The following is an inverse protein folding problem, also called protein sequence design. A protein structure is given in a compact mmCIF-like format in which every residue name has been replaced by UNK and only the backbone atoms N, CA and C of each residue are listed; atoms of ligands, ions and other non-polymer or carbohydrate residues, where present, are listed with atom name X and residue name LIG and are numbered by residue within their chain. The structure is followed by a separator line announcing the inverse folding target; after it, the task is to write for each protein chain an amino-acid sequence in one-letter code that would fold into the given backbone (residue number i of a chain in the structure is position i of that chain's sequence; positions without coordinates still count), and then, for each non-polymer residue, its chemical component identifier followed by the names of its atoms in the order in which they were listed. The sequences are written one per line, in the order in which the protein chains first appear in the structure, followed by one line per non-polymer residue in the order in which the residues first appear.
data_IF_637954889829
#
_entry.id   IF_637954889829
#
_cell.length_a   1.000
_cell.length_b   1.000
_cell.length_c   1.000
_cell.angle_alpha   90.00
_cell.angle_beta   90.00
_cell.angle_gamma   90.00
#
_symmetry.space_group_name_H-M   'P 1'
#
loop_
_entity.id
_entity.type
_entity.pdbx_description
1 polymer ?
#
# COMPACT_ATOMS: atom_id res chain seq x y z
N UNK A 1 -4.82 60.91 19.82
CA UNK A 1 -4.66 61.13 18.49
C UNK A 1 -5.95 61.99 18.27
N UNK A 2 -7.00 61.76 18.72
CA UNK A 2 -8.33 62.33 18.72
C UNK A 2 -8.36 63.96 18.97
N UNK A 3 -7.45 64.15 19.97
CA UNK A 3 -7.61 65.82 20.50
C UNK A 3 -7.40 66.95 19.12
N UNK A 4 -6.10 66.50 18.35
CA UNK A 4 -5.39 67.03 17.42
C UNK A 4 -6.32 66.75 16.00
N UNK A 5 -6.79 66.04 15.87
CA UNK A 5 -8.11 65.80 14.22
C UNK A 5 -9.10 66.73 14.87
N UNK A 6 -9.63 66.86 16.18
CA UNK A 6 -11.00 67.55 16.11
C UNK A 6 -10.48 69.32 16.43
N UNK A 7 -8.86 69.90 16.77
CA UNK A 7 -9.26 71.25 16.65
C UNK A 7 -8.88 71.24 14.90
N UNK A 8 -8.36 70.62 14.25
CA UNK A 8 -8.26 71.15 12.62
C UNK A 8 -9.78 70.87 11.96
N UNK A 9 -10.73 69.82 12.41
CA UNK A 9 -12.05 69.85 12.13
C UNK A 9 -12.92 71.26 12.42
N UNK A 10 -13.16 71.59 13.64
CA UNK A 10 -13.05 72.62 14.41
C UNK A 10 -12.82 74.15 13.61
N UNK A 11 -11.31 74.12 13.35
CA UNK A 11 -11.00 74.90 12.31
C UNK A 11 -11.54 75.51 10.79
N UNK A 12 -11.71 74.05 10.02
CA UNK A 12 -12.26 73.66 8.68
C UNK A 12 -13.60 74.28 8.96
N UNK A 13 -14.76 73.99 9.45
CA UNK A 13 -15.81 74.05 9.55
C UNK A 13 -15.88 75.61 9.66
N UNK A 14 -15.27 76.46 10.62
CA UNK A 14 -15.24 78.06 10.85
C UNK A 14 -15.07 79.05 9.88
N UNK A 15 -14.60 78.33 8.59
CA UNK A 15 -14.05 78.83 7.46
C UNK A 15 -15.05 78.95 6.23
N UNK A 16 -16.58 78.40 5.60
CA UNK A 16 -17.12 78.11 4.43
C UNK A 16 -16.19 77.50 3.91
N UNK A 17 -15.29 76.14 4.31
CA UNK A 17 -14.60 75.51 3.72
C UNK A 17 -15.27 74.14 3.06
N UNK A 18 -16.44 73.96 3.23
CA UNK A 18 -17.43 73.03 3.53
C UNK A 18 -16.68 71.84 2.52
N UNK A 19 -16.65 72.09 1.34
CA UNK A 19 -15.72 71.11 0.37
C UNK A 19 -14.27 70.56 0.67
N UNK A 20 -13.27 71.46 1.56
CA UNK A 20 -12.03 70.75 2.24
C UNK A 20 -12.35 70.04 3.04
N UNK A 21 -13.45 70.22 3.95
CA UNK A 21 -13.54 68.86 5.33
C UNK A 21 -14.41 67.90 4.46
N UNK A 22 -15.06 68.09 3.76
CA UNK A 22 -15.78 66.67 2.67
C UNK A 22 -14.30 65.78 2.16
N UNK A 23 -13.38 66.45 1.44
CA UNK A 23 -11.93 65.83 1.13
C UNK A 23 -11.24 65.19 2.45
N UNK A 24 -11.55 66.05 3.61
CA UNK A 24 -10.48 65.38 4.64
C UNK A 24 -11.06 64.28 5.71
N UNK A 25 -12.71 64.16 6.23
CA UNK A 25 -13.37 63.40 6.28
C UNK A 25 -13.25 62.29 5.52
N UNK A 26 -13.11 62.27 4.37
CA UNK A 26 -13.00 60.73 3.17
C UNK A 26 -11.86 60.40 2.94
N UNK A 27 -10.73 61.24 3.34
CA UNK A 27 -9.44 60.79 3.66
C UNK A 27 -9.29 59.87 5.35
N UNK A 28 -9.72 60.28 5.63
CA UNK A 28 -9.88 59.55 6.99
C UNK A 28 -10.75 58.33 6.97
N UNK A 29 -11.69 57.94 6.60
CA UNK A 29 -12.60 57.08 5.80
C UNK A 29 -11.62 55.61 5.80
N UNK A 30 -11.26 56.36 4.28
CA UNK A 30 -9.70 55.42 3.67
C UNK A 30 -8.78 55.10 4.60
N UNK A 31 -8.32 55.62 5.36
CA UNK A 31 -7.03 55.68 6.21
C UNK A 31 -7.73 54.68 7.35
N UNK A 32 -9.17 54.66 7.73
CA UNK A 32 -9.70 53.74 8.79
C UNK A 32 -9.75 52.48 8.30
N UNK A 33 -10.13 52.61 6.69
CA UNK A 33 -10.42 50.94 6.45
C UNK A 33 -9.33 50.27 5.32
N UNK A 34 -8.04 51.46 5.16
CA UNK A 34 -7.06 50.81 4.85
C UNK A 34 -6.77 50.18 6.13
N UNK A 35 -6.28 50.36 7.56
CA UNK A 35 -6.15 50.35 8.70
C UNK A 35 -6.88 48.81 9.08
N UNK A 36 -8.21 48.65 8.74
CA UNK A 36 -9.10 47.60 8.80
C UNK A 36 -8.74 46.33 7.85
N UNK A 37 -8.53 46.56 6.69
CA UNK A 37 -8.17 45.92 5.56
C UNK A 37 -6.74 44.79 6.14
N UNK A 38 -5.62 45.66 6.85
CA UNK A 38 -4.53 45.60 7.18
C UNK A 38 -4.64 44.24 8.09
N UNK A 39 -5.35 44.79 8.99
CA UNK A 39 -5.80 44.10 10.36
C UNK A 39 -6.10 42.44 10.10
N UNK A 40 -7.54 42.81 8.87
CA UNK A 40 -7.81 41.62 8.72
C UNK A 40 -7.13 40.90 8.31
N UNK A 41 -6.04 41.35 6.71
CA UNK A 41 -5.31 40.73 6.55
C UNK A 41 -4.19 40.07 7.42
N UNK A 42 -3.62 40.81 7.83
CA UNK A 42 -2.76 39.70 9.49
C UNK A 42 -3.35 38.76 9.97
N UNK A 43 -4.85 39.15 10.10
CA UNK A 43 -5.50 38.06 11.16
C UNK A 43 -5.48 36.44 9.92
N UNK A 44 -6.21 36.58 8.98
CA UNK A 44 -6.10 35.57 7.91
C UNK A 44 -4.71 35.00 7.59
N UNK A 45 -3.59 35.95 7.37
CA UNK A 45 -2.45 35.28 7.06
C UNK A 45 -1.92 34.31 8.66
N UNK A 46 -2.56 35.07 9.91
CA UNK A 46 -1.99 34.40 11.10
C UNK A 46 -2.74 32.71 11.15
N UNK A 47 -4.20 32.79 10.58
CA UNK A 47 -4.95 31.87 10.64
C UNK A 47 -4.09 30.83 9.86
N UNK A 48 -4.28 31.65 8.55
CA UNK A 48 -4.06 30.18 7.61
C UNK A 48 -2.46 29.78 8.08
N UNK A 49 -1.42 30.19 8.63
CA UNK A 49 -0.31 29.83 8.94
C UNK A 49 -0.52 28.42 10.15
N UNK A 50 -1.23 28.75 10.99
CA UNK A 50 -1.84 27.63 11.70
C UNK A 50 -2.91 26.66 11.31
N UNK A 51 -3.02 26.60 10.47
CA UNK A 51 -3.62 25.68 9.48
C UNK A 51 -3.24 25.25 8.95
N UNK A 52 -1.57 25.28 8.01
CA UNK A 52 -0.74 25.10 7.90
C UNK A 52 0.27 24.20 8.71
N UNK A 53 0.00 24.80 10.19
CA UNK A 53 0.97 24.29 11.08
C UNK A 53 0.35 22.70 11.14
N UNK A 54 -1.02 22.57 11.73
CA UNK A 54 -1.90 21.75 11.86
C UNK A 54 -2.09 20.73 10.82
N UNK A 55 -1.89 20.80 9.88
CA UNK A 55 -2.25 19.72 8.17
C UNK A 55 -0.61 18.99 8.23
N UNK A 56 0.44 20.18 8.39
CA UNK A 56 1.35 19.38 8.36
C UNK A 56 1.91 18.06 9.68
N UNK A 57 1.54 18.51 11.02
CA UNK A 57 1.54 17.32 11.60
C UNK A 57 0.39 16.32 11.57
N UNK A 58 -0.63 16.59 11.17
CA UNK A 58 -0.69 15.58 10.43
C UNK A 58 -0.73 14.50 9.75
N UNK A 59 0.07 15.11 8.41
CA UNK A 59 0.77 14.58 7.32
C UNK A 59 1.87 13.73 8.05
N UNK A 60 2.43 14.59 8.86
CA UNK A 60 4.01 13.80 9.51
C UNK A 60 3.23 12.37 10.17
N UNK A 61 2.29 12.57 10.92
CA UNK A 61 1.71 11.29 11.19
C UNK A 61 1.23 10.35 10.19
N UNK A 62 0.38 10.97 9.45
CA UNK A 62 -0.05 9.71 7.92
C UNK A 62 1.84 8.73 7.70
N UNK A 63 2.37 9.84 7.45
CA UNK A 63 4.12 9.37 7.21
C UNK A 63 4.40 8.23 7.86
N UNK A 64 4.39 8.70 9.31
CA UNK A 64 4.35 7.73 10.03
C UNK A 64 3.69 6.13 10.29
N UNK A 65 2.90 6.45 10.08
CA UNK A 65 1.82 5.20 9.34
C UNK A 65 1.90 4.41 8.05
N UNK A 66 2.14 5.04 7.13
CA UNK A 66 2.33 4.34 6.01
C UNK A 66 3.66 3.87 6.08
N UNK A 67 4.88 3.98 6.85
CA UNK A 67 6.32 3.33 7.13
C UNK A 67 6.08 2.23 7.79
N UNK A 68 5.16 2.41 8.82
CA UNK A 68 4.60 1.09 10.02
C UNK A 68 3.97 -0.03 9.02
N UNK A 69 2.70 0.63 8.29
CA UNK A 69 2.02 -0.29 7.22
C UNK A 69 2.96 -1.02 5.93
N UNK A 70 4.32 -0.56 5.73
CA UNK A 70 5.14 -0.53 4.25
C UNK A 70 6.08 -1.96 5.10
N UNK A 71 6.36 -1.46 6.47
CA UNK A 71 7.13 -2.81 7.54
C UNK A 71 6.22 -4.13 7.04
N UNK A 72 4.75 -4.02 8.12
CA UNK A 72 4.24 -4.89 8.45
C UNK A 72 3.98 -6.04 6.98
N UNK A 73 3.19 -4.93 5.91
CA UNK A 73 3.17 -5.78 4.67
C UNK A 73 4.13 -6.25 4.16
N UNK A 74 5.59 -5.80 4.43
CA UNK A 74 7.01 -6.46 3.81
C UNK A 74 6.56 -7.61 4.61
N UNK A 75 6.93 -8.25 6.06
CA UNK A 75 6.81 -9.12 6.50
C UNK A 75 5.93 -10.24 6.34
N UNK A 76 4.53 -9.85 5.93
CA UNK A 76 3.56 -10.23 5.30
C UNK A 76 3.60 -10.99 4.22
N UNK A 77 4.11 -10.15 3.25
CA UNK A 77 4.68 -10.68 2.09
C UNK A 77 5.85 -11.77 2.10
N UNK A 78 6.98 -11.92 3.11
CA UNK A 78 8.26 -12.71 3.35
C UNK A 78 7.31 -13.72 3.97
N UNK A 79 6.54 -13.67 4.49
CA UNK A 79 5.82 -14.85 5.08
C UNK A 79 4.85 -15.74 4.07
N UNK A 80 4.26 -15.12 3.18
CA UNK A 80 3.58 -15.70 2.23
C UNK A 80 4.17 -16.43 1.00
N UNK A 81 5.56 -16.01 1.03
CA UNK A 81 6.59 -16.40 -0.34
C UNK A 81 7.06 -17.37 0.17
N UNK A 82 7.67 -17.60 1.39
CA UNK A 82 8.35 -19.08 1.92
C UNK A 82 7.34 -20.17 1.89
N UNK A 83 5.88 -19.82 2.58
CA UNK A 83 4.62 -20.31 2.36
C UNK A 83 4.15 -20.72 0.76
N UNK A 84 4.24 -20.11 -0.30
CA UNK A 84 3.70 -20.29 -1.20
C UNK A 84 4.60 -21.47 -2.07
N UNK A 85 6.19 -21.60 -2.00
CA UNK A 85 7.28 -22.31 -2.06
C UNK A 85 6.68 -23.99 -1.53
N UNK A 86 6.28 -24.05 0.00
CA UNK A 86 6.30 -25.11 0.69
C UNK A 86 5.10 -25.58 -0.28
N UNK A 87 3.99 -24.73 -0.20
CA UNK A 87 2.62 -25.37 -0.85
C UNK A 87 2.83 -26.10 -1.82
N UNK A 88 3.41 -25.12 -3.45
CA UNK A 88 3.86 -26.04 -4.51
C UNK A 88 4.33 -27.58 -4.42
N UNK A 89 5.56 -27.49 -3.44
CA UNK A 89 5.82 -28.91 -3.25
C UNK A 89 4.41 -29.69 -2.61
N UNK A 90 3.72 -29.38 -1.89
CA UNK A 90 2.51 -30.14 -0.85
C UNK A 90 2.03 -30.54 -2.25
N UNK A 91 1.55 -29.73 -3.37
CA UNK A 91 0.65 -30.07 -4.00
C UNK A 91 1.13 -30.77 -4.97
N UNK A 92 2.68 -30.79 -5.81
CA UNK A 92 3.05 -31.42 -6.40
C UNK A 92 3.27 -33.04 -6.14
N UNK A 93 3.58 -33.45 -4.59
CA UNK A 93 3.97 -34.86 -4.04
C UNK A 93 5.24 -34.59 -3.84
N UNK A 94 5.79 -33.62 -3.58
CA UNK A 94 7.57 -33.59 -3.84
C UNK A 94 8.29 -33.38 -2.41
N UNK A 95 7.32 -33.65 -1.04
CA UNK A 95 7.57 -33.78 -0.05
C UNK A 95 7.76 -35.23 0.46
N UNK A 96 8.97 -35.70 0.83
CA UNK A 96 9.22 -37.07 1.60
C UNK A 96 8.30 -36.94 2.91
N UNK A 97 7.66 -38.55 2.81
CA UNK A 97 7.16 -38.88 4.20
C UNK A 97 7.73 -38.59 5.09
N UNK A 98 9.37 -39.00 5.24
CA UNK A 98 10.32 -38.58 6.57
C UNK A 98 9.88 -37.07 6.88
N UNK A 99 9.87 -35.83 5.70
CA UNK A 99 9.74 -34.75 6.41
C UNK A 99 8.42 -34.13 7.29
N UNK A 100 7.33 -35.28 7.21
CA UNK A 100 6.33 -35.08 8.12
C UNK A 100 6.20 -35.45 9.17
N UNK A 101 7.20 -36.37 9.34
CA UNK A 101 7.58 -37.71 10.50
C UNK A 101 8.63 -36.64 11.77
N UNK A 102 9.97 -36.06 10.41
CA UNK A 102 10.93 -35.14 11.58
C UNK A 102 10.96 -33.79 11.58
N UNK A 103 10.07 -33.01 10.43
CA UNK A 103 9.86 -31.51 10.44
C UNK A 103 8.31 -30.97 10.82
N UNK A 104 8.04 -31.41 11.69
CA UNK A 104 6.43 -31.38 11.59
C UNK A 104 5.54 -30.54 11.65
N UNK A 105 5.88 -29.16 12.32
CA UNK A 105 5.01 -27.90 12.62
C UNK A 105 4.72 -27.30 11.72
N UNK A 106 5.63 -26.76 10.63
CA UNK A 106 5.19 -26.12 9.44
C UNK A 106 4.31 -26.81 8.17
N UNK A 107 4.47 -27.93 8.35
CA UNK A 107 3.65 -28.78 7.26
C UNK A 107 2.87 -29.00 7.81
N UNK A 108 2.38 -29.52 9.01
CA UNK A 108 1.08 -29.54 10.47
C UNK A 108 0.11 -28.21 10.07
N UNK A 109 0.78 -27.03 10.59
CA UNK A 109 0.30 -25.92 10.37
C UNK A 109 -0.05 -25.24 8.66
N UNK A 110 0.38 -26.21 7.97
CA UNK A 110 0.22 -25.22 6.47
C UNK A 110 -0.96 -24.46 5.96
N UNK A 111 -2.35 -25.03 6.26
CA UNK A 111 -3.46 -24.33 5.94
C UNK A 111 -3.95 -23.52 7.33
N UNK A 112 -2.94 -23.41 8.24
CA UNK A 112 -3.85 -22.48 9.48
C UNK A 112 -2.55 -21.46 10.01
N UNK A 113 -1.79 -21.43 9.80
CA UNK A 113 -0.80 -20.08 10.38
C UNK A 113 -1.25 -19.24 9.64
N UNK A 114 -0.93 -17.88 9.69
CA UNK A 114 -1.60 -16.96 8.82
C UNK A 114 -1.18 -15.94 9.55
N UNK A 115 -0.15 -14.62 8.85
CA UNK A 115 0.23 -13.02 9.10
C UNK A 115 -0.95 -12.39 8.55
N UNK A 116 -0.72 -11.08 9.11
CA UNK A 116 -2.11 -9.93 9.16
C UNK A 116 -1.49 -9.15 9.15
N UNK A 117 -1.80 -7.73 8.63
CA UNK A 117 -1.40 -7.02 8.79
C UNK A 117 -2.47 -5.44 9.09
N UNK A 118 -2.33 -4.49 9.88
CA UNK A 118 -3.10 -3.75 10.76
C UNK A 118 -2.78 -2.38 10.36
N UNK A 119 -2.69 -1.73 8.96
CA UNK A 119 -2.78 -0.50 8.64
C UNK A 119 -3.55 0.21 9.40
N UNK A 120 -3.04 1.51 9.87
CA UNK A 120 -3.27 2.79 10.66
C UNK A 120 -4.01 3.74 9.86
N UNK A 121 -5.70 3.39 9.87
CA UNK A 121 -6.60 4.89 9.24
C UNK A 121 -6.52 5.90 10.00
N UNK A 122 -6.25 5.82 11.48
CA UNK A 122 -6.60 7.05 12.67
C UNK A 122 -6.38 8.27 12.24
N UNK A 123 -4.88 8.31 11.81
CA UNK A 123 -3.86 9.75 11.12
C UNK A 123 -4.94 10.35 10.18
N UNK A 124 -5.26 9.36 9.30
CA UNK A 124 -6.07 10.17 7.67
C UNK A 124 -7.78 10.52 8.38
N UNK A 125 -7.99 9.26 9.20
CA UNK A 125 -9.83 9.86 9.88
C UNK A 125 -9.50 11.50 10.38
N UNK A 126 -8.65 12.02 11.34
CA UNK A 126 -8.25 12.60 11.97
C UNK A 126 -7.71 14.11 10.66
N UNK A 127 -7.23 13.68 9.68
CA UNK A 127 -7.18 14.80 8.53
C UNK A 127 -8.37 14.61 8.13
N UNK A 128 -9.21 14.09 7.34
CA UNK A 128 -10.75 14.12 7.04
C UNK A 128 -11.77 15.10 7.77
N UNK A 129 -11.36 14.62 9.28
CA UNK A 129 -12.22 15.67 10.06
C UNK A 129 -11.75 17.04 10.21
N UNK A 130 -10.65 17.34 9.99
CA UNK A 130 -10.15 18.57 9.38
C UNK A 130 -9.96 19.42 7.89
N UNK A 131 -10.91 18.88 7.47
CA UNK A 131 -11.19 18.86 5.94
C UNK A 131 -10.64 20.09 5.47
N UNK A 132 -12.23 21.15 6.41
CA UNK A 132 -12.13 22.68 6.57
C UNK A 132 -11.20 23.40 6.40
N UNK A 133 -9.85 23.30 6.95
CA UNK A 133 -9.10 23.69 7.52
C UNK A 133 -8.11 23.03 6.41
N UNK A 134 -7.84 22.27 5.32
CA UNK A 134 -6.71 21.72 4.18
C UNK A 134 -6.60 22.91 3.57
N UNK A 135 -5.18 23.48 3.41
CA UNK A 135 -5.00 24.48 2.41
C UNK A 135 -4.71 24.05 1.06
N UNK A 136 -5.03 24.76 -0.33
CA UNK A 136 -5.92 24.26 -1.25
C UNK A 136 -4.00 22.86 -2.38
N UNK A 137 -2.98 24.02 -1.93
CA UNK A 137 -1.81 23.33 -2.23
C UNK A 137 -1.78 21.96 -1.66
N UNK A 138 -2.68 21.56 -0.69
CA UNK A 138 -2.74 19.87 -0.40
C UNK A 138 -4.01 18.89 -1.38
N UNK A 139 -4.44 20.01 -1.78
CA UNK A 139 -6.20 19.08 -2.68
C UNK A 139 -5.67 18.05 -3.13
N UNK A 140 -4.72 17.60 -3.79
CA UNK A 140 -4.00 16.56 -4.89
C UNK A 140 -2.99 15.75 -4.14
N UNK A 141 -3.11 16.06 -2.69
CA UNK A 141 -3.18 14.54 -1.93
C UNK A 141 -4.55 13.84 -1.25
N UNK A 142 -5.70 14.66 -1.73
CA UNK A 142 -7.10 14.52 -0.81
C UNK A 142 -7.29 12.46 -1.82
N UNK A 143 -7.52 12.80 -2.89
CA UNK A 143 -7.75 11.95 -3.97
C UNK A 143 -6.58 10.85 -3.62
N UNK A 144 -5.27 10.87 -3.24
CA UNK A 144 -4.51 9.52 -3.42
C UNK A 144 -4.72 8.92 -1.54
N UNK A 145 -4.80 10.07 -1.05
CA UNK A 145 -5.47 9.29 0.64
C UNK A 145 -7.01 8.67 0.80
N UNK A 146 -8.00 8.94 0.03
CA UNK A 146 -9.30 8.78 -0.39
C UNK A 146 -8.65 7.24 -0.58
N UNK A 147 -8.13 7.14 -1.83
CA UNK A 147 -7.94 5.76 -2.30
C UNK A 147 -7.02 4.82 -1.66
N UNK A 148 -6.17 5.26 -0.53
CA UNK A 148 -5.47 4.49 0.31
C UNK A 148 -6.25 3.58 1.20
N UNK A 149 -6.69 4.53 1.73
CA UNK A 149 -7.47 4.40 2.67
C UNK A 149 -8.84 3.99 3.26
N UNK A 150 -9.77 4.71 1.60
CA UNK A 150 -10.58 3.93 2.03
C UNK A 150 -11.28 2.70 1.13
N UNK A 151 -10.91 3.00 -0.44
CA UNK A 151 -10.51 1.64 -1.25
C UNK A 151 -9.89 0.29 -0.98
N UNK A 152 -8.46 0.92 -1.07
CA UNK A 152 -7.10 -0.22 -0.69
C UNK A 152 -7.46 -0.99 0.29
N UNK A 153 -7.69 0.14 1.35
CA UNK A 153 -7.68 -0.46 2.99
C UNK A 153 -8.78 -1.34 3.01
N UNK A 154 -10.37 -1.00 2.85
CA UNK A 154 -11.34 -2.10 3.26
C UNK A 154 -11.35 -3.45 2.16
N UNK A 155 -10.44 -3.11 0.99
CA UNK A 155 -10.19 -4.43 -0.02
C UNK A 155 -9.33 -5.25 1.13
N UNK A 156 -8.49 -4.69 1.85
CA UNK A 156 -7.78 -5.36 2.25
C UNK A 156 -8.57 -6.17 3.77
N UNK A 157 -9.10 -5.32 4.37
CA UNK A 157 -10.10 -6.07 5.22
C UNK A 157 -11.31 -7.16 5.16
N UNK A 158 -12.02 -6.97 3.72
CA UNK A 158 -12.49 -7.97 2.92
C UNK A 158 -11.72 -9.14 2.32
N UNK A 159 -10.93 -9.09 2.13
CA UNK A 159 -9.73 -9.98 1.65
C UNK A 159 -9.40 -11.27 3.07
N UNK A 160 -9.24 -10.32 3.92
CA UNK A 160 -8.96 -11.24 5.20
C UNK A 160 -10.35 -11.66 5.96
N UNK A 161 -10.69 -11.49 6.09
CA UNK A 161 -12.08 -11.65 6.27
C UNK A 161 -12.86 -12.79 5.71
N UNK A 162 -12.66 -12.70 4.48
CA UNK A 162 -12.96 -14.31 3.50
C UNK A 162 -11.77 -15.55 3.83
N UNK A 163 -10.84 -14.98 4.07
CA UNK A 163 -9.61 -16.06 4.22
C UNK A 163 -10.01 -16.69 5.21
N UNK A 164 -9.83 -15.82 6.91
CA UNK A 164 -10.36 -16.33 8.25
C UNK A 164 -11.29 -16.99 8.12
N UNK A 165 -12.57 -16.85 7.55
CA UNK A 165 -13.48 -17.53 7.64
C UNK A 165 -13.28 -19.15 6.65
N UNK A 166 -12.41 -19.04 5.26
CA UNK A 166 -12.17 -19.95 4.64
C UNK A 166 -11.15 -20.97 5.46
N UNK A 167 -10.30 -20.09 6.35
CA UNK A 167 -9.45 -21.49 6.99
C UNK A 167 -10.08 -21.85 8.38
N UNK A 168 -11.46 -21.05 8.91
CA UNK A 168 -12.02 -21.57 10.24
C UNK A 168 -12.64 -22.89 9.87
N UNK A 169 -13.59 -22.94 8.90
CA UNK A 169 -13.89 -24.01 8.22
C UNK A 169 -13.01 -25.63 7.73
N UNK A 170 -11.96 -25.35 7.29
CA UNK A 170 -10.90 -26.38 7.35
C UNK A 170 -11.05 -26.50 8.75
N UNK A 171 -11.08 -25.83 9.77
CA UNK A 171 -10.42 -26.44 11.29
C UNK A 171 -11.89 -27.19 11.58
N UNK A 172 -12.79 -26.47 11.41
CA UNK A 172 -14.18 -27.30 11.62
C UNK A 172 -14.42 -28.14 11.04
N UNK A 173 -14.48 -29.16 9.79
CA UNK A 173 -13.89 -30.33 8.90
C UNK A 173 -13.12 -30.48 9.62
N UNK A 174 -12.10 -30.72 9.87
CA UNK A 174 -10.71 -31.40 10.44
C UNK A 174 -11.37 -31.63 11.74
N UNK A 175 -11.85 -31.05 12.52
CA UNK A 175 -11.98 -31.43 14.10
C UNK A 175 -13.42 -32.41 13.83
N UNK A 176 -14.48 -32.10 13.15
CA UNK A 176 -15.73 -32.92 13.08
C UNK A 176 -15.14 -34.44 12.64
N UNK A 177 -14.28 -34.40 11.33
CA UNK A 177 -14.42 -35.97 10.48
C UNK A 177 -12.60 -36.23 10.74
N UNK A 178 -12.04 -35.86 11.71
CA UNK A 178 -10.64 -36.98 12.32
C UNK A 178 -10.49 -36.70 13.19
N UNK A 179 -10.41 -37.91 13.91
CA UNK A 179 -10.23 -38.11 15.17
C UNK A 179 -8.44 -37.63 15.98
N UNK A 180 -7.68 -37.55 14.80
CA UNK A 180 -6.91 -37.42 14.60
C UNK A 180 -6.21 -35.68 15.17
N UNK A 181 -7.33 -35.17 15.11
CA UNK A 181 -7.35 -33.35 14.97
C UNK A 181 -7.35 -33.54 16.41
N UNK A 182 -8.23 -34.21 17.41
CA UNK A 182 -8.26 -33.91 18.84
C UNK A 182 -7.29 -34.41 19.52
N UNK A 183 -6.42 -35.47 19.18
CA UNK A 183 -5.85 -36.74 19.86
C UNK A 183 -4.56 -35.86 20.48
N UNK A 184 -4.23 -36.61 21.93
CA UNK A 184 -2.98 -35.96 22.49
C UNK A 184 -1.53 -36.60 22.14
N UNK A 185 -1.36 -37.85 21.18
CA UNK A 185 -0.51 -38.79 20.44
C UNK A 185 0.21 -36.77 19.63
N UNK A 186 1.50 -37.14 19.80
CA UNK A 186 2.09 -35.80 19.17
C UNK A 186 2.20 -35.61 17.53
N UNK A 187 1.73 -34.81 17.27
CA UNK A 187 1.15 -34.63 15.34
C UNK A 187 2.16 -35.53 14.33
N UNK A 188 3.67 -35.33 15.09
CA UNK A 188 4.79 -36.35 13.74
C UNK A 188 4.68 -37.60 13.97
N UNK A 189 4.50 -38.33 15.27
CA UNK A 189 3.71 -40.00 15.59
C UNK A 189 2.32 -40.31 14.58
N UNK A 190 1.39 -39.21 14.48
CA UNK A 190 0.25 -40.22 13.62
C UNK A 190 0.16 -39.91 12.30
N UNK A 191 0.44 -41.50 11.83
CA UNK A 191 0.45 -41.87 10.16
C UNK A 191 -0.86 -41.56 9.84
N UNK A 192 -2.18 -42.01 10.01
CA UNK A 192 -2.98 -41.44 9.70
C UNK A 192 -3.30 -39.85 8.80
N UNK A 193 -2.79 -39.37 9.96
CA UNK A 193 -2.59 -37.40 9.69
C UNK A 193 -1.41 -37.75 8.73
N UNK A 194 -0.53 -38.35 8.87
CA UNK A 194 0.43 -37.97 7.86
C UNK A 194 -0.05 -38.59 6.58
N UNK A 195 -0.43 -39.76 6.40
CA UNK A 195 -1.41 -40.03 4.72
C UNK A 195 -2.16 -39.04 4.47
N UNK A 196 -3.17 -38.88 5.36
CA UNK A 196 -3.84 -37.60 4.99
C UNK A 196 -3.13 -36.62 4.31
N UNK A 197 -2.46 -35.63 4.94
CA UNK A 197 -1.36 -34.43 4.18
C UNK A 197 -1.07 -34.88 3.03
N UNK A 198 -0.66 -36.17 2.69
CA UNK A 198 0.26 -36.48 2.05
C UNK A 198 -1.05 -36.68 0.69
N UNK A 199 -1.58 -37.14 0.67
CA UNK A 199 -2.39 -38.31 -0.23
C UNK A 199 -3.92 -37.40 -0.29
N UNK A 200 -4.64 -36.79 0.84
CA UNK A 200 -5.97 -37.00 0.46
C UNK A 200 -6.02 -35.60 -0.48
N UNK A 201 -7.04 -35.74 -1.58
CA UNK A 201 -7.47 -34.97 -2.32
C UNK A 201 -8.44 -33.76 -1.54
N UNK A 202 -9.09 -33.94 -0.85
CA UNK A 202 -9.30 -32.85 0.17
C UNK A 202 -8.91 -31.62 0.68
N UNK A 203 -7.59 -32.78 1.32
CA UNK A 203 -6.61 -31.32 1.46
C UNK A 203 -6.12 -30.74 1.12
N UNK A 204 -5.52 -31.44 -0.52
CA UNK A 204 -4.65 -30.79 -1.65
C UNK A 204 -5.61 -29.61 -2.08
N UNK A 205 -7.16 -29.90 -2.08
CA UNK A 205 -7.98 -28.84 -1.99
C UNK A 205 -7.71 -27.76 -1.03
N UNK A 206 -7.75 -28.07 0.38
CA UNK A 206 -7.90 -26.87 1.28
C UNK A 206 -6.42 -25.81 1.08
N UNK A 207 -5.53 -26.76 0.69
CA UNK A 207 -3.46 -26.18 0.43
C UNK A 207 -4.25 -25.54 -0.84
N UNK A 208 -4.83 -25.78 -1.74
CA UNK A 208 -4.97 -24.87 -2.69
C UNK A 208 -5.81 -23.79 -2.54
N UNK A 209 -7.21 -23.83 -1.55
CA UNK A 209 -8.01 -22.32 -1.44
C UNK A 209 -7.55 -21.21 0.05
N UNK A 210 -6.20 -22.21 0.09
CA UNK A 210 -5.36 -21.28 1.27
C UNK A 210 -4.43 -20.74 0.40
N UNK A 211 -4.08 -21.16 -0.83
CA UNK A 211 -3.00 -20.52 -1.51
C UNK A 211 -3.86 -19.25 -1.96
N UNK A 212 -4.80 -19.50 -2.81
CA UNK A 212 -6.10 -18.48 -3.70
C UNK A 212 -6.39 -17.50 -2.43
N UNK A 213 -6.65 -17.89 -1.35
CA UNK A 213 -7.03 -16.58 -0.96
C UNK A 213 -6.28 -15.87 0.22
N UNK A 214 -4.97 -16.66 1.01
CA UNK A 214 -3.90 -16.29 1.28
C UNK A 214 -3.41 -15.61 0.97
N UNK A 215 -3.02 -16.05 -0.42
CA UNK A 215 -1.51 -15.03 -1.36
C UNK A 215 -2.33 -14.91 -2.82
N UNK A 216 -3.16 -15.56 -3.35
CA UNK A 216 -3.35 -14.86 -4.33
C UNK A 216 -4.14 -13.49 -4.38
N UNK A 217 -5.32 -13.19 -3.16
CA UNK A 217 -6.07 -12.36 -2.81
C UNK A 217 -5.41 -11.43 -1.98
N UNK A 218 -5.10 -11.99 -0.56
CA UNK A 218 -5.10 -11.40 0.30
C UNK A 218 -3.67 -10.16 0.42
N UNK A 219 -2.48 -11.43 0.36
CA UNK A 219 -1.25 -11.06 0.36
C UNK A 219 -1.01 -9.81 -1.25
N UNK A 220 -1.95 -10.15 -2.22
CA UNK A 220 -2.30 -9.46 -3.53
C UNK A 220 -2.52 -7.97 -3.40
N UNK A 221 -3.88 -7.67 -2.86
CA UNK A 221 -4.00 -6.60 -1.95
C UNK A 221 -3.68 -5.97 -1.18
N UNK A 222 -2.77 -6.50 -0.28
CA UNK A 222 -1.80 -5.77 0.62
C UNK A 222 -0.93 -4.90 -0.05
N UNK A 223 0.20 -5.74 -1.06
CA UNK A 223 1.27 -5.45 -1.59
C UNK A 223 0.34 -4.15 -2.58
N UNK A 224 -1.02 -4.43 -2.99
CA UNK A 224 -1.18 -3.01 -3.95
C UNK A 224 -1.50 -1.86 -2.80
N UNK A 225 -1.69 -1.72 -1.54
CA UNK A 225 -2.00 -0.99 -0.47
C UNK A 225 -0.53 -0.04 -0.23
N UNK A 226 0.43 -1.26 0.05
CA UNK A 226 1.97 -0.54 0.05
C UNK A 226 1.98 0.57 -1.33
N UNK A 227 2.10 -0.01 -2.39
CA UNK A 227 2.74 0.57 -3.52
C UNK A 227 2.18 2.34 -3.90
N UNK A 228 0.60 2.00 -3.35
CA UNK A 228 -0.21 3.55 -3.15
C UNK A 228 0.40 4.07 -2.34
N UNK A 229 0.79 3.51 -1.22
CA UNK A 229 1.29 4.03 0.07
C UNK A 229 2.12 4.61 -0.09
N UNK A 230 3.39 4.16 -0.45
CA UNK A 230 4.93 4.49 -1.18
C UNK A 230 4.51 6.17 -2.00
N UNK A 231 3.80 5.64 -3.15
CA UNK A 231 3.32 6.72 -3.92
C UNK A 231 2.72 8.13 -3.07
N UNK A 232 1.65 8.04 -1.99
CA UNK A 232 1.14 9.13 -1.22
C UNK A 232 2.47 9.41 -0.47
N UNK A 233 3.09 8.39 0.29
CA UNK A 233 4.76 8.99 0.93
C UNK A 233 5.12 10.27 0.43
N UNK A 234 5.74 9.96 -1.16
CA UNK A 234 6.81 10.49 -1.66
C UNK A 234 5.78 11.56 -2.18
N UNK A 235 4.50 11.74 -2.27
CA UNK A 235 3.72 12.83 -2.92
C UNK A 235 3.60 13.67 -1.50
N UNK A 236 3.59 13.43 -0.32
CA UNK A 236 3.23 14.09 1.00
C UNK A 236 5.11 14.62 1.25
N UNK A 237 6.20 13.74 0.87
CA UNK A 237 7.77 14.51 1.06
C UNK A 237 7.73 15.73 0.66
N UNK A 238 6.95 16.10 -1.07
CA UNK A 238 7.31 17.04 -1.67
C UNK A 238 6.58 18.23 -1.15
N UNK A 239 5.44 17.77 -0.23
CA UNK A 239 5.09 19.45 0.76
C UNK A 239 5.69 19.43 1.68
N UNK A 240 6.18 18.73 2.29
CA UNK A 240 7.29 18.97 3.92
C UNK A 240 8.04 18.76 3.89
N UNK A 241 9.04 18.89 2.46
CA UNK A 241 10.16 18.42 2.35
C UNK A 241 10.96 17.01 3.12
N UNK A 242 10.07 16.54 3.74
CA UNK A 242 10.75 15.65 4.92
C UNK A 242 12.22 14.33 4.56
N UNK A 243 12.51 14.25 3.62
CA UNK A 243 13.05 13.27 2.64
C UNK A 243 12.79 11.82 2.65
N UNK A 244 13.47 11.33 1.32
CA UNK A 244 12.97 10.36 0.44
C UNK A 244 12.98 9.20 1.83
N UNK A 245 11.57 8.08 1.53
CA UNK A 245 11.25 7.11 1.84
C UNK A 245 12.56 6.01 1.70
N UNK A 246 13.26 5.95 2.88
CA UNK A 246 14.10 4.90 3.64
C UNK A 246 13.25 3.57 3.74
N UNK A 247 12.58 3.09 2.68
CA UNK A 247 12.28 1.80 2.74
C UNK A 247 12.51 0.73 1.26
N UNK A 248 13.03 -0.31 2.07
CA UNK A 248 13.25 -1.37 0.69
C UNK A 248 12.21 -2.14 0.29
N UNK A 249 10.88 -1.41 0.20
CA UNK A 249 9.65 -2.79 -0.37
C UNK A 249 10.21 -2.63 -2.21
N UNK A 250 10.57 -1.99 -2.76
CA UNK A 250 11.36 -2.25 -3.86
C UNK A 250 12.02 -3.34 -4.14
N UNK A 251 11.94 -4.51 -4.01
CA UNK A 251 12.75 -5.60 -4.54
C UNK A 251 13.07 -5.34 -6.45
N UNK A 252 14.40 -4.75 -6.26
CA UNK A 252 14.90 -4.43 -7.59
C UNK A 252 14.95 -5.69 -8.24
N UNK A 253 14.90 -6.16 -9.44
CA UNK A 253 15.45 -6.88 -10.20
C UNK A 253 16.81 -6.92 -10.43
N UNK A 254 17.67 -8.12 -11.16
CA UNK A 254 18.54 -7.34 -11.33
C UNK A 254 18.53 -7.25 -12.97
N UNK A 255 20.02 -6.03 -13.03
CA UNK A 255 20.03 -5.62 -14.47
C UNK A 255 19.98 -5.95 -15.98
N UNK A 256 20.17 -7.66 -15.65
CA UNK A 256 20.24 -8.90 -16.41
C UNK A 256 18.88 -9.07 -17.01
N UNK A 257 18.04 -8.61 -15.87
CA UNK A 257 16.71 -9.16 -16.39
C UNK A 257 15.71 -8.18 -16.97
N UNK A 258 16.21 -6.77 -17.28
CA UNK A 258 15.59 -6.40 -18.14
C UNK A 258 15.81 -6.27 -19.48
N UNK A 259 14.74 -6.10 -20.21
CA UNK A 259 15.03 -5.87 -21.60
C UNK A 259 13.99 -6.58 -22.33
N UNK A 260 13.59 -7.39 -23.60
CA UNK A 260 12.60 -7.21 -24.59
C UNK A 260 12.78 -8.96 -24.33
N UNK A 261 11.40 -9.36 -23.97
CA UNK A 261 11.28 -10.66 -23.80
C UNK A 261 9.40 -11.67 -25.24
N UNK A 262 10.18 -12.25 -25.38
CA UNK A 262 8.93 -12.90 -26.71
C UNK A 262 8.44 -14.64 -26.09
N UNK A 263 7.53 -14.27 -26.02
CA UNK A 263 6.15 -15.37 -25.50
C UNK A 263 6.51 -16.47 -26.56
N UNK A 264 6.03 -17.73 -25.71
CA UNK A 264 6.25 -19.05 -26.83
C UNK A 264 5.29 -18.70 -28.10
N UNK A 265 4.11 -17.85 -27.41
CA UNK A 265 2.56 -17.32 -28.47
C UNK A 265 3.20 -16.49 -29.23
N UNK A 266 4.52 -15.91 -29.63
CA UNK A 266 5.54 -14.58 -30.82
C UNK A 266 4.53 -13.41 -30.05
N UNK A 267 4.65 -13.52 -28.88
CA UNK A 267 4.47 -12.25 -28.58
C UNK A 267 4.98 -11.34 -27.61
N UNK A 268 5.93 -10.35 -28.33
CA UNK A 268 6.88 -9.30 -27.88
C UNK A 268 6.59 -8.34 -26.69
N UNK A 269 7.17 -8.26 -25.78
CA UNK A 269 6.90 -7.29 -24.35
C UNK A 269 8.44 -6.91 -23.66
N UNK A 270 8.73 -5.36 -23.34
CA UNK A 270 9.69 -5.12 -22.99
C UNK A 270 9.23 -5.75 -21.09
N UNK A 271 10.36 -5.60 -20.97
CA UNK A 271 10.75 -5.17 -19.00
C UNK A 271 11.67 -4.12 -18.86
N UNK A 272 10.72 -2.66 -18.27
CA UNK A 272 11.45 -2.06 -17.78
C UNK A 272 11.57 -1.56 -16.30
N UNK A 273 12.69 -0.49 -16.37
CA UNK A 273 12.55 0.07 -14.76
C UNK A 273 12.26 1.54 -14.71
N UNK A 274 11.28 1.91 -13.95
CA UNK A 274 11.08 3.06 -14.19
C UNK A 274 11.03 3.64 -12.49
N UNK A 275 11.73 4.28 -11.65
CA UNK A 275 12.01 5.15 -10.76
C UNK A 275 12.07 3.23 -10.01
N UNK A 276 11.58 3.03 -8.73
CA UNK A 276 11.50 1.95 -8.28
C UNK A 276 10.83 0.94 -8.62
N UNK A 277 10.00 0.87 -9.89
CA UNK A 277 9.03 -0.39 -10.34
C UNK A 277 9.27 -0.25 -11.68
N UNK A 278 9.21 -1.92 -11.55
CA UNK A 278 9.14 -2.71 -12.33
C UNK A 278 7.72 -2.47 -13.59
N UNK A 279 7.95 -1.95 -15.01
CA UNK A 279 6.51 -2.13 -15.90
C UNK A 279 7.11 -2.83 -17.44
N UNK A 280 5.59 -3.32 -18.08
CA UNK A 280 5.83 -3.61 -19.24
C UNK A 280 4.85 -2.56 -19.97
N UNK A 281 5.89 -2.48 -21.23
CA UNK A 281 5.27 -1.30 -21.96
C UNK A 281 4.57 -2.22 -22.99
N UNK A 282 3.14 -1.85 -23.33
CA UNK A 282 2.09 -2.30 -23.83
C UNK A 282 1.44 -0.88 -24.63
N UNK A 283 0.52 -1.13 -24.99
CA UNK A 283 -0.96 0.21 -25.14
C UNK A 283 -1.64 0.53 -24.14
N UNK A 284 -1.23 -0.47 -23.12
CA UNK A 284 -1.18 0.53 -21.66
C UNK A 284 0.14 -0.48 -20.84
N UNK A 285 0.64 1.04 -19.87
CA UNK A 285 1.89 0.36 -19.43
C UNK A 285 1.31 -0.33 -17.99
N UNK A 286 1.69 -2.06 -18.17
CA UNK A 286 1.35 -2.71 -16.92
C UNK A 286 2.34 -2.76 -15.80
N UNK A 287 2.03 -2.51 -14.63
CA UNK A 287 2.50 -2.38 -13.87
C UNK A 287 3.02 -3.80 -13.13
N UNK A 288 4.27 -4.32 -13.01
CA UNK A 288 5.15 -5.60 -12.00
C UNK A 288 5.09 -4.90 -11.04
N UNK A 289 4.66 -6.28 -9.84
CA UNK A 289 4.88 -6.23 -8.36
C UNK A 289 5.88 -6.95 -8.32
N UNK A 290 6.92 -6.40 -8.01
CA UNK A 290 8.45 -7.05 -7.43
C UNK A 290 8.22 -7.95 -6.26
N UNK A 291 8.29 -9.39 -5.94
CA UNK A 291 8.18 -9.83 -4.95
C UNK A 291 9.90 -10.65 -4.33
N UNK A 292 10.51 -10.44 -5.55
CA UNK A 292 12.12 -11.50 -4.92
C UNK A 292 12.98 -10.74 -6.25
N UNK A 293 14.31 -10.99 -5.93
CA UNK A 293 15.34 -10.76 -6.90
C UNK A 293 14.72 -11.04 -8.21
N UNK A 294 14.31 -12.01 -8.51
CA UNK A 294 13.87 -12.47 -9.58
C UNK A 294 12.16 -13.02 -9.95
N UNK A 295 11.57 -12.64 -9.18
CA UNK A 295 10.20 -12.92 -8.78
C UNK A 295 9.04 -11.85 -8.57
N UNK A 296 8.17 -11.66 -9.43
CA UNK A 296 7.03 -10.53 -9.56
C UNK A 296 5.42 -11.00 -10.26
N UNK A 297 4.67 -10.22 -10.18
CA UNK A 297 3.56 -10.52 -9.97
C UNK A 297 2.70 -9.55 -11.18
N UNK A 298 1.90 -9.95 -11.91
CA UNK A 298 1.14 -9.68 -13.45
C UNK A 298 -0.15 -10.06 -12.96
N UNK A 299 -1.16 -9.76 -12.76
CA UNK A 299 -2.83 -9.78 -13.58
C UNK A 299 -2.99 -11.33 -12.93
N UNK A 300 -2.98 -11.48 -11.70
CA UNK A 300 -3.36 -12.97 -10.83
C UNK A 300 -2.15 -13.72 -11.06
N UNK A 301 -1.33 -13.55 -12.00
CA UNK A 301 0.01 -14.42 -11.83
C UNK A 301 1.09 -14.13 -11.42
N UNK A 302 1.65 -15.18 -10.83
CA UNK A 302 2.95 -15.03 -10.73
C UNK A 302 4.14 -15.66 -11.34
N UNK A 303 4.99 -14.55 -11.38
CA UNK A 303 6.08 -14.90 -12.63
C UNK A 303 7.29 -15.01 -12.46
N UNK A 304 8.31 -15.94 -12.44
CA UNK A 304 9.55 -16.46 -11.98
C UNK A 304 10.65 -15.99 -13.32
N UNK A 305 11.45 -15.07 -13.30
CA UNK A 305 12.87 -15.09 -14.16
C UNK A 305 13.70 -15.67 -13.59
N UNK A 306 14.43 -16.53 -14.64
CA UNK A 306 15.43 -17.68 -14.30
C UNK A 306 16.31 -17.54 -15.33
N UNK A 307 17.81 -17.17 -15.25
CA UNK A 307 18.85 -17.72 -16.35
C UNK A 307 18.90 -18.54 -16.64
N UNK A 308 19.37 -19.79 -17.65
CA UNK A 308 19.49 -21.03 -17.76
C UNK A 308 20.43 -20.92 -19.20
N UNK A 309 21.48 -21.46 -18.83
CA UNK A 309 23.23 -20.95 -20.19
C UNK A 309 22.98 -19.38 -20.33
N UNK A 310 22.71 -18.85 -21.62
CA UNK A 310 22.58 -18.10 -21.87
C UNK A 310 21.62 -16.98 -21.86
N UNK A 311 20.66 -18.28 -21.49
CA UNK A 311 19.07 -17.38 -22.00
C UNK A 311 18.48 -17.16 -20.55
N UNK A 312 18.04 -16.04 -20.80
CA UNK A 312 17.08 -15.22 -19.68
C UNK A 312 15.49 -15.71 -20.27
N UNK A 313 14.98 -16.85 -19.15
CA UNK A 313 13.68 -17.09 -19.15
C UNK A 313 12.62 -16.67 -18.15
N UNK A 314 11.41 -16.79 -18.59
CA UNK A 314 10.00 -16.40 -18.23
C UNK A 314 9.43 -17.25 -17.53
N UNK A 315 9.02 -17.92 -16.44
CA UNK A 315 8.38 -18.40 -15.95
C UNK A 315 6.93 -18.03 -15.57
N UNK A 316 5.63 -18.59 -16.03
CA UNK A 316 4.36 -18.14 -15.16
C UNK A 316 4.13 -19.35 -14.09
N UNK A 317 3.20 -19.53 -13.50
CA UNK A 317 2.47 -20.01 -12.69
C UNK A 317 1.27 -20.52 -13.41
N UNK A 318 0.54 -20.20 -14.97
CA UNK A 318 -0.37 -20.40 -15.45
C UNK A 318 -0.04 -21.43 -16.74
N UNK A 319 1.61 -21.53 -16.83
CA UNK A 319 1.90 -21.88 -18.25
C UNK A 319 2.32 -23.12 -17.34
N UNK A 320 2.02 -24.33 -17.55
CA UNK A 320 2.40 -25.82 -17.39
C UNK A 320 2.88 -25.71 -15.53
N UNK A 321 2.09 -25.44 -15.12
CA UNK A 321 2.62 -24.84 -13.61
C UNK A 321 4.36 -24.68 -13.55
N UNK A 322 4.22 -23.36 -13.78
CA UNK A 322 6.04 -22.96 -14.21
C UNK A 322 7.01 -24.16 -14.49
N UNK A 323 6.75 -25.36 -15.50
CA UNK A 323 7.63 -26.23 -15.98
C UNK A 323 8.37 -26.13 -16.97
N UNK A 324 7.40 -25.12 -17.72
CA UNK A 324 8.31 -24.65 -18.91
C UNK A 324 8.41 -22.84 -18.64
N UNK A 325 9.07 -22.65 -19.81
CA UNK A 325 8.85 -21.03 -19.27
C UNK A 325 7.63 -20.73 -20.46
N UNK A 326 7.70 -19.29 -20.11
CA UNK A 326 6.29 -18.72 -20.72
C UNK A 326 6.85 -17.69 -22.06
N UNK A 327 8.31 -17.27 -21.77
CA UNK A 327 8.82 -16.43 -23.01
C UNK A 327 10.25 -16.58 -22.81
N UNK A 328 11.30 -15.82 -23.50
CA UNK A 328 12.82 -15.90 -23.31
C UNK A 328 13.15 -14.24 -23.58
N UNK A 329 14.22 -13.81 -22.93
CA UNK A 329 14.85 -12.49 -23.53
C UNK A 329 15.75 -12.37 -24.71
N UNK A 330 15.28 -11.41 -25.63
CA UNK A 330 15.42 -11.72 -26.93
C UNK A 330 16.50 -10.58 -27.47
N UNK A 331 17.06 -10.13 -26.29
CA UNK A 331 18.19 -9.21 -26.63
C UNK A 331 19.32 -9.07 -25.75
#
# INVERSE_FOLDING_TARGET
MIKFFRKIRQKLLSKNRFNKYLLYAFGEIILVVIGILIALQINNWNESKKNHEKVDKLLVKIQKDIKTDITEIKDLVSFYNKKDSIIKLVLNNQIPRKEYEVQSDHLHLLIFDMEFVRPKKESYSNLIRNQDIIPPEYDFLLEDLTILYNDLYSYIQNREEVFEKRTSKFRDYLFENHDWFSMQKPRHKNSERIDFLMTNVRYKGMVEAYRTDGIHNYMRISQAYADKAMTVYEKINKVLNSGPLKSDFSIQLKSDFYGNYKTIANQNFPLLKIGTKTFTKNKDTIKLFPYSKNKFFLNNYFFRIQRENDTTFLYTTGYLYGKKPFAYKID
#
